data_IF_422482178030
#
_entry.id   IF_422482178030
#
_cell.length_a   1.000
_cell.length_b   1.000
_cell.length_c   1.000
_cell.angle_alpha   90.00
_cell.angle_beta   90.00
_cell.angle_gamma   90.00
#
_symmetry.space_group_name_H-M   'P 1'
#
loop_
_entity.id
_entity.type
_entity.pdbx_description
1 polymer ?
#
# COMPACT_ATOMS: atom_id res chain seq x y z
N UNK A 1 19.32 7.76 31.75
CA UNK A 1 19.74 7.70 30.62
C UNK A 1 20.68 6.92 30.01
N UNK A 2 20.20 5.83 29.21
CA UNK A 2 21.09 4.47 28.95
C UNK A 2 21.49 5.49 27.41
N UNK A 3 23.36 5.32 27.89
CA UNK A 3 24.25 5.95 26.59
C UNK A 3 24.57 4.89 25.72
N UNK A 4 23.95 5.09 24.28
CA UNK A 4 24.26 3.75 23.31
C UNK A 4 26.06 3.84 23.33
N UNK A 5 26.62 2.92 23.33
CA UNK A 5 27.89 2.88 22.73
C UNK A 5 28.03 3.16 21.22
N UNK A 6 28.48 3.94 20.73
CA UNK A 6 28.92 4.88 19.78
C UNK A 6 30.49 3.38 19.16
N UNK A 7 29.11 2.42 18.35
CA UNK A 7 30.02 1.26 17.47
C UNK A 7 30.97 2.85 16.68
N UNK A 8 32.52 1.63 16.99
CA UNK A 8 33.56 1.94 16.01
C UNK A 8 33.25 1.42 14.56
N UNK A 9 32.97 1.95 13.64
CA UNK A 9 32.46 1.64 12.62
C UNK A 9 33.82 1.35 11.25
N UNK A 10 34.29 -0.02 11.38
CA UNK A 10 35.66 -0.12 10.69
C UNK A 10 35.41 0.39 9.35
N UNK A 11 36.29 0.29 8.37
CA UNK A 11 36.52 0.90 7.12
C UNK A 11 36.18 -0.62 6.15
N UNK A 12 36.33 -1.67 6.96
CA UNK A 12 35.95 -2.84 6.24
C UNK A 12 34.32 -3.36 6.47
N UNK A 13 33.79 -2.90 7.37
CA UNK A 13 31.99 -3.00 7.78
C UNK A 13 31.53 -2.14 6.82
N UNK A 14 31.96 -0.89 6.47
CA UNK A 14 31.38 -0.31 5.33
C UNK A 14 31.73 -0.30 3.96
N UNK A 15 32.64 -0.90 3.76
CA UNK A 15 32.68 -1.76 2.61
C UNK A 15 32.16 -2.75 2.02
N UNK A 16 31.65 -3.98 3.43
CA UNK A 16 30.85 -4.61 2.79
C UNK A 16 29.31 -4.05 3.05
N UNK A 17 29.21 -3.21 3.83
CA UNK A 17 27.49 -2.36 3.70
C UNK A 17 27.62 -1.82 1.75
N UNK A 18 28.29 -1.26 1.45
CA UNK A 18 28.45 -0.76 0.35
C UNK A 18 28.63 -1.90 -1.11
N UNK A 19 28.65 -2.71 -0.48
CA UNK A 19 28.72 -4.32 -1.31
C UNK A 19 27.53 -4.74 -1.36
N UNK A 20 27.04 -4.83 -0.44
CA UNK A 20 25.43 -5.58 -0.06
C UNK A 20 24.18 -4.20 -0.43
N UNK A 21 24.63 -3.06 -0.32
CA UNK A 21 23.91 -2.14 -0.80
C UNK A 21 24.03 -1.87 -2.31
N UNK A 22 25.00 -1.89 -2.68
CA UNK A 22 25.49 -2.07 -4.27
C UNK A 22 24.50 -3.36 -5.03
N UNK A 23 24.16 -4.23 -4.93
CA UNK A 23 23.76 -5.44 -5.22
C UNK A 23 22.29 -5.09 -4.91
N UNK A 24 21.79 -4.38 -4.60
CA UNK A 24 20.29 -4.33 -5.06
C UNK A 24 19.72 -3.66 -5.31
N UNK A 25 18.84 -4.01 -6.61
CA UNK A 25 18.35 -3.40 -7.64
C UNK A 25 17.38 -2.28 -7.72
N UNK A 26 18.43 -1.02 -7.13
CA UNK A 26 17.81 0.17 -6.85
C UNK A 26 17.96 0.98 -8.55
N UNK A 27 16.49 0.06 -9.37
CA UNK A 27 16.55 0.85 -10.37
C UNK A 27 15.33 0.11 -11.67
N UNK A 28 14.81 -0.97 -10.43
CA UNK A 28 13.30 -1.49 -11.65
C UNK A 28 12.43 -0.73 -11.23
N UNK A 29 11.73 -0.01 -12.19
CA UNK A 29 10.93 0.96 -12.49
C UNK A 29 9.70 -0.11 -12.04
N UNK A 30 9.23 -0.08 -10.51
CA UNK A 30 7.90 -0.71 -10.21
C UNK A 30 6.85 -0.27 -11.25
N UNK A 31 6.26 -1.03 -11.77
CA UNK A 31 4.90 -1.01 -12.73
C UNK A 31 4.21 0.20 -11.87
N UNK A 32 3.84 1.25 -12.20
CA UNK A 32 3.13 2.26 -11.99
C UNK A 32 2.13 2.59 -11.55
N UNK A 33 1.64 1.10 -10.78
CA UNK A 33 0.56 0.64 -9.78
C UNK A 33 0.18 1.49 -8.44
N UNK A 34 0.77 2.83 -8.85
CA UNK A 34 0.56 3.91 -7.52
C UNK A 34 -1.00 3.83 -7.35
N UNK A 35 -1.50 4.27 -6.42
CA UNK A 35 -2.90 4.24 -6.00
C UNK A 35 -3.87 5.52 -6.91
N UNK A 36 -3.83 6.05 -7.92
CA UNK A 36 -4.40 7.54 -8.54
C UNK A 36 -5.39 7.64 -7.63
N UNK A 37 -5.41 8.96 -7.49
CA UNK A 37 -6.66 9.21 -6.60
C UNK A 37 -7.58 10.32 -7.81
N UNK A 38 -9.25 9.26 -7.77
CA UNK A 38 -9.98 9.32 -8.84
C UNK A 38 -11.04 10.09 -8.62
N UNK A 39 -11.71 11.44 -8.43
CA UNK A 39 -13.36 12.14 -8.29
C UNK A 39 -14.17 10.93 -9.44
N UNK A 40 -15.21 10.21 -8.82
CA UNK A 40 -16.06 9.87 -9.39
C UNK A 40 -17.53 10.52 -9.20
N UNK A 41 -18.64 10.57 -10.07
CA UNK A 41 -20.13 10.40 -9.55
C UNK A 41 -20.79 9.10 -9.76
N UNK A 42 -21.40 9.38 -8.64
CA UNK A 42 -22.40 8.09 -8.29
C UNK A 42 -23.60 8.17 -7.87
N UNK A 43 -24.97 7.64 -8.65
CA UNK A 43 -26.35 8.32 -7.89
C UNK A 43 -26.02 8.30 -6.30
N UNK A 44 -26.43 8.59 -5.39
CA UNK A 44 -26.70 9.06 -4.31
C UNK A 44 -27.27 7.81 -3.23
N UNK A 45 -28.29 6.74 -3.93
CA UNK A 45 -28.68 5.57 -3.20
C UNK A 45 -27.34 4.70 -3.49
N UNK A 46 -26.93 4.57 -4.27
CA UNK A 46 -25.51 3.71 -4.40
C UNK A 46 -24.52 4.00 -3.85
N UNK A 47 -24.08 5.38 -3.80
CA UNK A 47 -22.88 5.87 -2.50
C UNK A 47 -23.22 5.00 -1.01
N UNK A 48 -24.80 5.09 -0.56
CA UNK A 48 -25.00 4.96 1.02
C UNK A 48 -25.00 3.90 0.87
N UNK A 49 -25.33 2.76 0.21
CA UNK A 49 -25.14 1.29 -0.28
C UNK A 49 -23.92 1.21 0.33
N UNK A 50 -22.77 1.81 -0.97
CA UNK A 50 -21.50 0.97 -0.34
C UNK A 50 -20.78 1.68 0.95
N UNK A 51 -21.02 2.55 1.55
CA UNK A 51 -20.80 3.43 2.56
C UNK A 51 -21.29 2.38 3.59
N UNK A 52 -22.56 1.73 3.76
CA UNK A 52 -23.36 1.18 4.66
C UNK A 52 -22.59 -0.39 5.06
N UNK A 53 -22.42 -0.92 3.14
CA UNK A 53 -21.72 -2.33 3.04
C UNK A 53 -19.57 -2.17 3.55
N UNK A 54 -19.27 -1.33 3.47
CA UNK A 54 -17.88 -0.76 3.82
C UNK A 54 -17.77 -0.73 5.55
N UNK A 55 -18.80 -0.50 6.13
CA UNK A 55 -19.14 -0.01 7.81
C UNK A 55 -19.30 -1.34 8.69
N UNK A 56 -20.23 -2.27 7.56
CA UNK A 56 -20.66 -3.37 8.26
C UNK A 56 -19.51 -4.34 8.32
N UNK A 57 -18.70 -4.33 6.59
CA UNK A 57 -17.52 -5.06 6.85
C UNK A 57 -16.62 -4.96 7.64
N UNK A 58 -16.24 -3.50 7.86
CA UNK A 58 -15.56 -3.23 8.49
C UNK A 58 -16.21 -3.90 10.44
N UNK A 59 -17.34 -3.59 10.82
CA UNK A 59 -17.59 -4.31 12.14
C UNK A 59 -16.87 -5.56 11.98
N UNK A 60 -17.71 -6.51 10.87
CA UNK A 60 -17.53 -8.05 10.89
C UNK A 60 -15.43 -8.44 10.69
N UNK A 61 -14.80 -7.69 10.52
CA UNK A 61 -13.53 -7.82 10.47
C UNK A 61 -13.34 -8.65 9.12
N UNK A 62 -14.29 -8.43 7.72
CA UNK A 62 -14.45 -8.60 7.05
C UNK A 62 -14.23 -7.68 5.34
N UNK A 63 -13.07 -8.04 4.89
CA UNK A 63 -12.68 -7.19 3.67
C UNK A 63 -14.07 -7.43 2.65
N UNK A 64 -13.96 -6.17 1.53
CA UNK A 64 -13.13 -5.15 1.64
C UNK A 64 -14.00 -4.10 2.59
N UNK A 65 -12.78 -3.07 3.25
CA UNK A 65 -13.56 -2.01 4.90
C UNK A 65 -13.60 -0.87 4.64
N UNK A 66 -13.33 -0.93 2.85
CA UNK A 66 -13.35 1.01 1.89
C UNK A 66 -14.66 0.81 1.22
N UNK A 67 -15.20 1.86 0.76
CA UNK A 67 -15.40 2.22 -0.98
C UNK A 67 -14.90 2.40 -1.90
N UNK A 68 -13.67 2.62 -1.63
CA UNK A 68 -12.28 3.08 -2.91
C UNK A 68 -11.99 0.78 -2.68
N UNK A 69 -11.64 0.46 -1.79
CA UNK A 69 -11.30 -1.03 -1.89
C UNK A 69 -12.96 -1.70 -2.84
N UNK A 70 -13.80 -1.31 -2.40
CA UNK A 70 -15.32 -2.28 -3.10
C UNK A 70 -14.90 -1.60 -4.41
N UNK A 71 -14.94 -0.25 -4.82
CA UNK A 71 -15.50 -0.26 -6.24
C UNK A 71 -14.25 -0.96 -6.66
N UNK A 72 -12.72 -0.80 -6.50
CA UNK A 72 -11.53 -1.43 -7.09
C UNK A 72 -12.28 -2.59 -7.27
N UNK A 73 -12.45 -3.53 -6.69
CA UNK A 73 -12.77 -5.06 -6.48
C UNK A 73 -13.96 -5.11 -8.01
N UNK A 74 -14.82 -4.24 -7.34
CA UNK A 74 -16.04 -4.50 -8.57
C UNK A 74 -15.34 -3.87 -9.71
N UNK A 75 -14.42 -3.04 -10.49
CA UNK A 75 -14.08 -2.40 -11.58
C UNK A 75 -13.32 -3.19 -11.94
N UNK A 76 -12.38 -3.93 -11.29
CA UNK A 76 -11.22 -5.55 -12.04
C UNK A 76 -12.10 -6.46 -11.77
N UNK A 77 -12.89 -6.75 -11.24
CA UNK A 77 -13.84 -8.04 -11.45
C UNK A 77 -14.56 -8.19 -13.42
N UNK A 78 -15.33 -6.62 -13.39
CA UNK A 78 -15.73 -6.00 -14.13
C UNK A 78 -14.80 -6.70 -15.46
N UNK A 79 -13.72 -6.01 -15.45
CA UNK A 79 -12.95 -6.03 -16.23
C UNK A 79 -12.24 -7.35 -16.85
N UNK A 80 -12.35 -8.23 -15.78
CA UNK A 80 -12.13 -9.65 -16.05
C UNK A 80 -12.58 -10.45 -16.28
N UNK A 81 -14.02 -10.08 -16.83
CA UNK A 81 -15.29 -10.69 -17.85
C UNK A 81 -14.66 -10.48 -19.12
#
# INVERSE_FOLDING_TARGET
>A
MLNKPKREITEAAADALARRLADRNYGEERPDDTVARTTISLPRSLLVQLEDLAMKNKRNGIEPKSVSAIVREATEAYLRK
#
